data_IF_313605701260
#
_entry.id   IF_313605701260
#
_cell.length_a   1.000
_cell.length_b   1.000
_cell.length_c   1.000
_cell.angle_alpha   90.00
_cell.angle_beta   90.00
_cell.angle_gamma   90.00
#
_symmetry.space_group_name_H-M   'P 1'
#
loop_
_entity.id
_entity.type
_entity.pdbx_description
1 polymer ?
#
# COMPACT_ATOMS: atom_id res chain seq x y z
N UNK A 1 18.08 7.90 -8.69
CA UNK A 1 18.10 8.21 -6.90
C UNK A 1 17.59 9.78 -6.59
N UNK A 2 16.39 9.31 -5.89
CA UNK A 2 15.80 10.24 -5.76
C UNK A 2 16.00 10.94 -4.00
N UNK A 3 15.84 12.40 -3.69
CA UNK A 3 17.01 12.45 -2.74
C UNK A 3 15.15 12.54 -1.32
N UNK A 4 15.67 12.32 0.04
CA UNK A 4 14.19 12.39 0.96
C UNK A 4 13.50 13.81 0.81
N UNK A 5 12.30 13.59 0.79
CA UNK A 5 11.18 14.48 0.60
C UNK A 5 10.95 15.16 -0.75
N UNK A 6 11.58 14.30 -2.06
CA UNK A 6 11.10 14.48 -3.00
C UNK A 6 9.90 13.64 -3.90
N UNK A 7 9.23 12.93 -3.09
CA UNK A 7 8.15 12.75 -3.32
C UNK A 7 8.35 10.91 -3.91
N UNK A 8 9.11 10.14 -3.72
CA UNK A 8 9.08 8.91 -3.86
C UNK A 8 8.04 7.66 -3.73
N UNK A 9 7.40 8.17 -2.34
CA UNK A 9 6.15 7.19 -2.74
C UNK A 9 5.16 7.35 -3.61
N UNK A 10 4.88 8.69 -3.78
CA UNK A 10 4.17 9.02 -4.80
C UNK A 10 4.45 8.38 -6.28
N UNK A 11 5.52 8.51 -6.89
CA UNK A 11 6.57 8.32 -7.86
C UNK A 11 5.88 6.62 -7.98
N UNK A 12 6.57 5.68 -6.60
CA UNK A 12 5.99 4.28 -6.58
C UNK A 12 4.78 4.14 -6.62
N UNK A 13 4.07 5.07 -6.74
CA UNK A 13 2.50 4.39 -6.73
C UNK A 13 1.70 4.62 -7.98
N UNK A 14 2.34 5.66 -9.15
CA UNK A 14 2.41 4.83 -10.27
C UNK A 14 3.16 3.27 -10.89
N UNK A 15 3.91 3.47 -10.63
CA UNK A 15 4.49 2.42 -11.20
C UNK A 15 4.05 0.96 -10.48
N UNK A 16 3.63 0.99 -9.13
CA UNK A 16 3.02 0.06 -8.14
C UNK A 16 1.27 -0.29 -8.86
N UNK A 17 0.79 0.55 -9.17
CA UNK A 17 -0.54 0.69 -9.94
C UNK A 17 -0.21 0.09 -11.02
N UNK A 18 0.94 0.60 -12.47
CA UNK A 18 0.71 -0.13 -13.26
C UNK A 18 0.76 -1.72 -13.27
N UNK A 19 1.85 -1.91 -12.84
CA UNK A 19 2.37 -3.62 -12.13
C UNK A 19 1.04 -4.65 -11.79
N UNK A 20 0.46 -4.19 -11.06
CA UNK A 20 -0.95 -3.89 -10.07
C UNK A 20 -1.91 -4.77 -11.13
N UNK A 21 -2.57 -4.43 -12.18
CA UNK A 21 -3.19 -4.09 -13.31
C UNK A 21 -3.00 -6.07 -13.41
N UNK A 22 -1.30 -6.45 -13.50
CA UNK A 22 -1.49 -8.07 -14.41
C UNK A 22 -1.82 -8.85 -13.44
N UNK A 23 -2.69 -8.86 -12.25
CA UNK A 23 -3.37 -9.35 -11.56
C UNK A 23 -2.16 -10.63 -10.45
N UNK A 24 -0.92 -10.70 -11.04
CA UNK A 24 0.20 -11.38 -10.18
C UNK A 24 0.69 -10.66 -8.73
N UNK A 25 0.12 -9.44 -8.22
CA UNK A 25 0.66 -8.63 -6.78
C UNK A 25 1.61 -7.88 -6.84
N UNK A 26 1.87 -6.97 -6.50
CA UNK A 26 2.97 -5.96 -6.23
C UNK A 26 3.52 -6.22 -4.96
N UNK A 27 4.76 -6.15 -4.56
CA UNK A 27 5.06 -5.99 -2.79
C UNK A 27 5.62 -4.68 -2.96
N UNK A 28 5.50 -3.86 -1.96
CA UNK A 28 6.02 -2.54 -1.54
C UNK A 28 7.02 -2.92 -0.01
N UNK A 29 8.30 -3.06 -0.12
CA UNK A 29 8.89 -3.14 0.87
C UNK A 29 9.98 -2.38 1.32
N UNK A 30 9.66 -1.51 2.56
CA UNK A 30 9.87 -0.91 3.42
C UNK A 30 10.31 -1.03 4.91
N UNK A 31 11.73 -0.55 5.49
CA UNK A 31 12.59 -0.68 6.79
C UNK A 31 11.30 -1.05 8.31
N UNK A 32 9.98 -0.55 8.10
CA UNK A 32 9.71 -0.94 9.55
C UNK A 32 7.89 -1.18 9.67
N UNK A 33 7.43 -1.69 9.88
CA UNK A 33 5.74 -1.72 10.51
C UNK A 33 5.27 -0.50 10.20
N UNK A 34 5.46 0.81 10.68
CA UNK A 34 4.80 2.17 11.23
C UNK A 34 4.89 2.55 9.69
N UNK A 35 6.09 2.10 8.94
CA UNK A 35 5.70 2.92 7.59
C UNK A 35 4.83 2.37 6.76
N UNK A 36 4.72 0.69 6.82
CA UNK A 36 4.12 0.08 5.80
C UNK A 36 2.57 0.28 6.14
N UNK A 37 2.24 0.19 7.24
CA UNK A 37 1.34 0.93 7.50
C UNK A 37 0.56 1.88 7.38
N UNK A 38 1.58 3.11 7.57
CA UNK A 38 1.58 4.60 7.16
C UNK A 38 0.96 4.30 5.64
N UNK A 39 2.00 4.62 4.79
CA UNK A 39 2.06 4.61 3.45
C UNK A 39 0.97 3.29 2.78
N UNK A 40 0.82 2.17 3.25
CA UNK A 40 -0.60 1.70 2.44
C UNK A 40 -1.39 2.45 3.18
N UNK A 41 -1.82 2.96 4.24
CA UNK A 41 -3.18 3.94 4.48
C UNK A 41 -3.34 5.32 3.41
N UNK A 42 -1.47 5.75 3.46
CA UNK A 42 -1.86 6.79 2.82
C UNK A 42 -1.91 6.84 1.14
N UNK A 43 -1.30 6.24 0.58
CA UNK A 43 -1.89 5.44 -0.92
C UNK A 43 -2.93 4.98 -0.87
N UNK A 44 -3.44 4.29 -0.43
CA UNK A 44 -4.71 3.79 0.00
C UNK A 44 -5.81 4.40 -0.98
N UNK A 45 -6.28 5.52 -0.49
CA UNK A 45 -7.00 6.28 -1.20
C UNK A 45 -6.66 6.66 -3.06
N UNK A 46 -5.87 6.53 -3.43
CA UNK A 46 -5.45 6.52 -4.88
C UNK A 46 -5.89 4.78 -5.35
N UNK A 47 -5.06 4.18 -4.63
CA UNK A 47 -5.14 2.27 -4.99
C UNK A 47 -6.84 2.17 -5.19
N UNK A 48 -7.75 2.72 -4.12
CA UNK A 48 -9.21 2.15 -3.91
C UNK A 48 -9.95 3.15 -5.02
N UNK A 49 -9.85 3.78 -4.86
CA UNK A 49 -10.23 5.04 -6.00
C UNK A 49 -10.42 4.44 -7.69
N UNK A 50 -8.76 3.81 -7.84
CA UNK A 50 -8.62 3.12 -9.23
C UNK A 50 -8.97 1.88 -8.95
N UNK A 51 -9.85 1.48 -8.13
CA UNK A 51 -10.37 -0.50 -8.03
C UNK A 51 -9.41 -1.31 -7.28
N UNK A 52 -8.19 -0.95 -6.96
CA UNK A 52 -7.36 -1.80 -6.20
C UNK A 52 -7.46 -2.20 -4.86
N UNK A 53 -7.43 -3.62 -4.52
CA UNK A 53 -7.00 -3.93 -3.18
C UNK A 53 -5.80 -3.70 -3.04
N UNK A 54 -5.34 -3.29 -0.86
CA UNK A 54 -4.13 -3.11 -0.71
C UNK A 54 -4.52 -3.77 0.51
N UNK A 55 -3.49 -4.87 0.73
CA UNK A 55 -3.04 -4.92 2.31
C UNK A 55 -1.62 -5.09 2.52
N UNK A 56 -1.78 -4.76 4.04
CA UNK A 56 -0.41 -4.69 4.77
C UNK A 56 0.08 -5.52 5.84
N UNK A 57 1.13 -5.42 5.76
CA UNK A 57 1.90 -7.04 6.89
C UNK A 57 2.84 -6.39 7.71
N UNK A 58 2.30 -6.49 9.13
CA UNK A 58 3.58 -6.48 9.91
C UNK A 58 3.94 -7.83 11.08
N UNK A 59 4.81 -6.90 12.00
CA UNK A 59 4.97 -8.34 12.91
C UNK A 59 4.65 -8.78 13.79
N UNK A 60 4.48 -9.87 14.38
CA UNK A 60 3.42 -10.82 15.30
C UNK A 60 2.06 -10.90 14.15
N UNK A 61 2.46 -11.94 12.97
CA UNK A 61 1.28 -11.95 12.02
C UNK A 61 0.17 -10.84 11.87
N UNK A 62 0.48 -9.89 12.44
CA UNK A 62 -0.63 -8.89 12.49
C UNK A 62 -0.86 -8.70 10.72
N UNK A 63 -2.00 -8.74 10.17
CA UNK A 63 -2.02 -8.23 8.60
C UNK A 63 -3.63 -7.39 8.54
N UNK A 64 -3.61 -6.47 7.52
CA UNK A 64 -4.07 -5.85 7.38
C UNK A 64 -5.14 -5.29 5.64
N UNK A 65 -6.14 -4.84 5.73
CA UNK A 65 -7.07 -4.53 4.25
C UNK A 65 -6.73 -3.01 4.73
N UNK A 66 -6.68 -2.42 3.54
CA UNK A 66 -6.94 -0.71 3.01
C UNK A 66 -8.55 -1.05 2.63
N UNK A 67 -9.04 -0.17 3.53
CA UNK A 67 -10.71 -0.17 3.08
C UNK A 67 -10.98 1.68 3.34
N UNK A 68 -12.18 1.81 2.52
CA UNK A 68 -12.53 3.29 3.32
C UNK A 68 -13.05 3.30 3.78
N UNK A 69 -12.67 4.56 5.18
CA UNK A 69 -13.17 4.63 6.09
C UNK A 69 -14.61 4.66 6.33
N UNK A 70 -15.21 5.05 5.08
CA UNK A 70 -16.69 5.34 5.07
C UNK A 70 -16.84 4.72 3.42
N UNK A 71 -17.83 3.91 2.95
CA UNK A 71 -18.03 3.53 2.08
C UNK A 71 -18.81 4.22 1.26
N UNK A 72 -20.34 4.60 2.22
CA UNK A 72 -21.23 5.33 1.30
C UNK A 72 -21.05 6.85 0.80
N UNK A 73 -20.19 6.96 2.18
CA UNK A 73 -19.44 8.59 1.58
C UNK A 73 -18.84 8.76 0.73
N UNK A 74 -17.76 8.00 0.62
CA UNK A 74 -16.98 7.86 -0.88
C UNK A 74 -18.01 7.32 -1.77
N UNK A 75 -18.85 6.37 -2.05
CA UNK A 75 -19.56 6.82 -2.98
C UNK A 75 -20.77 8.09 -3.45
N UNK A 76 -21.03 8.58 -2.44
CA UNK A 76 -21.51 9.49 -2.95
C UNK A 76 -21.25 10.63 -3.31
N UNK A 77 -19.58 10.75 -2.76
CA UNK A 77 -18.38 12.07 -3.11
C UNK A 77 -17.92 11.63 -4.96
N UNK A 78 -17.86 10.22 -5.32
CA UNK A 78 -17.95 10.00 -6.58
C UNK A 78 -19.02 10.80 -7.28
N UNK A 79 -20.56 10.19 -7.31
CA UNK A 79 -21.52 10.69 -7.67
C UNK A 79 -21.99 11.95 -7.49
N UNK A 80 -21.11 13.13 -6.76
CA UNK A 80 -21.29 14.05 -6.73
C UNK A 80 -20.20 14.96 -7.11
N UNK A 81 -19.01 14.12 -7.88
CA UNK A 81 -17.74 14.98 -8.00
C UNK A 81 -17.35 15.80 -7.43
N UNK A 82 -17.40 15.47 -6.27
CA UNK A 82 -16.43 15.94 -5.10
C UNK A 82 -14.80 15.65 -5.54
N UNK A 83 -14.42 16.76 -5.53
CA UNK A 83 -12.52 16.56 -5.28
C UNK A 83 -11.63 17.68 -4.35
N UNK A 84 -10.79 17.00 -3.82
CA UNK A 84 -9.79 17.23 -2.51
C UNK A 84 -9.53 18.64 -3.22
N UNK A 85 -9.29 18.52 -4.64
CA UNK A 85 -8.68 20.09 -5.92
C UNK A 85 -9.56 20.79 -5.84
N UNK A 86 -9.55 22.28 -5.77
CA UNK A 86 -10.75 22.85 -6.51
C UNK A 86 -10.80 22.79 -7.69
N UNK A 87 -12.08 23.27 -8.52
CA UNK A 87 -12.41 22.85 -9.65
C UNK A 87 -11.95 23.86 -10.22
N UNK A 88 -10.74 24.34 -11.37
CA UNK A 88 -9.90 25.16 -12.04
C UNK A 88 -8.67 25.86 -11.67
N UNK A 89 -8.70 25.40 -10.71
CA UNK A 89 -7.49 25.80 -9.97
C UNK A 89 -5.75 24.97 -10.71
N UNK A 90 -4.95 25.54 -11.45
CA UNK A 90 -4.06 25.42 -12.30
C UNK A 90 -2.42 25.36 -11.96
N UNK A 91 -2.43 25.63 -10.18
CA UNK A 91 -1.00 25.54 -9.62
C UNK A 91 -0.34 24.38 -9.69
N UNK A 92 0.60 24.38 -9.26
CA UNK A 92 1.58 22.53 -9.31
C UNK A 92 1.03 22.27 -8.08
N UNK A 93 0.92 23.24 -7.23
CA UNK A 93 1.02 22.57 -5.42
C UNK A 93 -0.68 23.47 -5.03
N UNK A 94 -1.44 22.41 -4.05
CA UNK A 94 -2.66 23.25 -3.75
C UNK A 94 -2.31 24.07 -2.74
N UNK A 95 -2.44 25.23 -2.54
CA UNK A 95 -2.55 25.79 -1.07
C UNK A 95 -4.00 24.87 -0.09
N UNK A 96 -2.95 25.29 0.93
CA UNK A 96 -3.74 24.36 2.50
C UNK A 96 -5.23 24.95 2.48
N UNK A 97 -5.27 26.58 2.46
CA UNK A 97 -6.63 27.39 2.56
C UNK A 97 -7.80 27.17 1.29
N UNK A 98 -7.48 25.84 -0.12
CA UNK A 98 -8.21 25.49 -1.22
C UNK A 98 -8.45 24.27 -1.15
N UNK A 99 -8.14 23.55 -0.01
CA UNK A 99 -8.53 21.92 0.78
C UNK A 99 -9.82 22.34 0.45
N UNK A 100 -10.56 21.53 -0.46
CA UNK A 100 -12.06 20.55 -0.03
C UNK A 100 -12.02 20.12 1.29
N UNK A 101 -11.76 20.13 2.81
CA UNK A 101 -12.18 19.36 3.64
C UNK A 101 -12.69 18.51 3.74
N UNK A 102 -13.99 19.19 3.23
CA UNK A 102 -15.42 18.12 3.15
C UNK A 102 -15.03 16.86 2.30
N UNK A 103 -15.05 17.24 0.96
CA UNK A 103 -14.54 16.39 -0.01
C UNK A 103 -13.41 15.24 0.46
N UNK A 104 -12.54 15.93 1.47
CA UNK A 104 -11.39 14.55 1.82
C UNK A 104 -11.55 13.82 2.30
N UNK A 105 -12.30 14.02 3.79
CA UNK A 105 -13.00 13.43 4.65
C UNK A 105 -13.38 12.44 4.32
N UNK A 106 -14.49 11.85 2.72
CA UNK A 106 -15.03 11.17 2.34
C UNK A 106 -13.98 10.11 1.31
N UNK A 107 -12.72 10.92 1.22
CA UNK A 107 -11.41 9.92 0.52
C UNK A 107 -10.64 8.84 1.88
N UNK A 108 -11.12 9.55 3.09
CA UNK A 108 -9.95 9.01 4.02
C UNK A 108 -10.39 7.05 4.01
N UNK A 109 -9.21 6.58 3.76
CA UNK A 109 -8.86 4.71 4.17
C UNK A 109 -8.43 4.64 5.76
N UNK A 110 -8.57 3.68 6.26
CA UNK A 110 -8.36 2.99 7.06
C UNK A 110 -7.96 1.59 6.65
N UNK A 111 -7.17 1.04 8.05
CA UNK A 111 -6.39 -0.71 8.15
C UNK A 111 -7.60 -1.21 9.16
N UNK A 112 -8.31 -1.70 8.42
CA UNK A 112 -9.12 -2.99 9.32
C UNK A 112 -8.31 -4.93 9.38
N UNK A 113 -8.24 -5.05 10.09
CA UNK A 113 -7.53 -6.41 10.26
C UNK A 113 -7.95 -7.42 9.69
N UNK A 114 -7.40 -8.27 8.80
CA UNK A 114 -7.38 -9.20 7.96
C UNK A 114 -6.54 -10.24 8.31
N UNK A 115 -6.67 -11.69 7.96
CA UNK A 115 -5.27 -12.53 7.44
C UNK A 115 -4.36 -12.06 7.20
N UNK A 116 -3.18 -12.93 7.44
CA UNK A 116 -1.95 -12.79 6.44
C UNK A 116 -2.33 -13.38 5.12
N UNK A 117 -3.04 -14.30 4.66
CA UNK A 117 -3.44 -14.87 3.29
C UNK A 117 -4.08 -13.78 2.62
N UNK A 118 -5.45 -13.18 3.10
CA UNK A 118 -5.69 -12.11 2.46
C UNK A 118 -4.93 -10.69 2.43
N UNK A 119 -3.91 -10.53 2.98
CA UNK A 119 -2.69 -9.26 2.42
C UNK A 119 -2.00 -9.68 1.43
N UNK A 120 -2.03 -10.89 1.14
CA UNK A 120 -1.48 -11.53 -0.08
C UNK A 120 -2.45 -12.25 -1.42
N UNK A 121 -3.54 -11.69 -0.96
CA UNK A 121 -4.40 -12.03 -2.20
C UNK A 121 -4.76 -10.45 -2.69
N UNK A 122 -4.31 -9.80 -2.02
CA UNK A 122 -4.86 -8.08 -2.48
C UNK A 122 -3.88 -8.05 -4.01
N UNK A 123 -4.05 -6.70 -4.11
CA UNK A 123 -3.35 -6.29 -5.64
C UNK A 123 -2.06 -6.09 -5.03
N UNK A 124 -2.02 -5.06 -4.05
CA UNK A 124 -0.56 -4.94 -4.09
C UNK A 124 -0.58 -5.21 -2.26
N UNK A 125 0.64 -5.15 -1.77
CA UNK A 125 0.98 -6.05 -0.48
C UNK A 125 1.95 -4.73 0.02
N UNK A 126 2.09 -3.90 1.32
CA UNK A 126 2.99 -3.02 2.14
C UNK A 126 3.49 -4.55 2.98
N UNK A 127 4.94 -4.18 3.34
CA UNK A 127 5.33 -4.94 3.96
C UNK A 127 6.84 -4.39 4.43
N UNK A 128 7.24 -5.05 5.70
CA UNK A 128 8.99 -4.81 5.94
C UNK A 128 9.45 -6.23 5.03
N UNK A 129 11.02 -5.79 4.95
CA UNK A 129 11.97 -7.04 4.05
C UNK A 129 11.83 -8.28 5.60
N UNK A 130 12.23 -8.31 6.32
CA UNK A 130 11.50 -9.46 7.44
C UNK A 130 10.70 -10.10 7.32
N UNK A 131 9.09 -9.26 7.22
CA UNK A 131 7.70 -9.98 7.28
C UNK A 131 7.82 -11.03 6.03
N UNK A 132 8.25 -10.09 4.99
CA UNK A 132 8.25 -11.25 3.54
C UNK A 132 8.95 -12.48 3.39
N UNK A 133 10.41 -11.72 3.90
CA UNK A 133 11.30 -12.85 4.07
C UNK A 133 10.50 -14.24 5.31
N UNK A 134 10.37 -13.90 6.04
CA UNK A 134 9.73 -14.75 7.39
C UNK A 134 8.71 -15.67 6.47
N UNK A 135 7.46 -15.21 6.04
CA UNK A 135 6.66 -15.48 5.24
C UNK A 135 7.05 -16.56 4.37
N UNK A 136 7.69 -16.01 3.10
CA UNK A 136 8.50 -17.34 2.49
C UNK A 136 8.91 -18.56 2.99
N UNK A 137 9.68 -18.29 4.33
CA UNK A 137 10.69 -19.23 4.82
C UNK A 137 9.07 -20.33 5.77
N UNK A 138 8.20 -19.31 6.06
CA UNK A 138 6.91 -20.25 6.87
C UNK A 138 6.44 -21.14 5.18
N UNK A 139 6.15 -20.53 4.55
CA UNK A 139 5.51 -21.18 3.60
C UNK A 139 5.87 -22.51 2.66
N UNK A 140 7.58 -22.21 3.23
CA UNK A 140 8.65 -23.91 2.71
C UNK A 140 7.89 -25.04 4.04
N UNK A 141 7.17 -24.33 5.17
CA UNK A 141 7.74 -25.26 6.13
C UNK A 141 5.95 -25.65 6.90
N UNK A 142 5.52 -25.20 6.03
CA UNK A 142 3.58 -25.78 5.55
C UNK A 142 3.51 -27.49 4.97
N UNK A 143 2.49 -28.24 5.69
CA UNK A 143 2.34 -29.41 5.25
C UNK A 143 1.25 -29.71 4.09
N UNK A 144 0.85 -28.39 4.02
CA UNK A 144 -0.60 -28.16 2.87
C UNK A 144 -0.20 -26.55 2.18
N UNK A 145 -0.60 -26.73 0.48
CA UNK A 145 -0.84 -25.40 -0.12
C UNK A 145 -1.62 -24.66 0.28
N UNK A 146 -2.88 -25.29 0.64
CA UNK A 146 -3.74 -24.13 1.07
C UNK A 146 -3.52 -23.48 2.34
N UNK A 147 -2.57 -23.76 3.06
CA UNK A 147 -1.57 -23.18 4.20
C UNK A 147 -1.05 -21.94 4.13
N UNK A 148 -0.39 -22.11 3.17
CA UNK A 148 0.57 -20.92 2.17
C UNK A 148 -0.16 -19.67 2.40
N UNK A 149 0.83 -18.71 2.54
CA UNK A 149 -0.38 -17.32 2.79
C UNK A 149 0.57 -16.65 1.35
N UNK A 150 1.89 -16.54 0.75
CA UNK A 150 2.60 -15.99 -0.60
C UNK A 150 1.39 -16.47 -1.45
N UNK A 151 0.41 -16.43 -1.39
CA UNK A 151 -0.51 -16.93 -2.71
C UNK A 151 -0.56 -16.51 -4.12
N UNK A 152 0.51 -15.39 -4.46
CA UNK A 152 0.54 -14.63 -5.88
C UNK A 152 2.36 -14.73 -6.08
N UNK A 153 2.91 -15.26 -5.48
CA UNK A 153 4.16 -15.72 -5.28
C UNK A 153 4.84 -14.14 -5.19
N UNK A 154 6.00 -13.96 -6.29
CA UNK A 154 7.14 -13.22 -6.35
C UNK A 154 7.09 -11.93 -8.00
N UNK A 155 5.89 -11.56 -8.36
CA UNK A 155 6.08 -11.02 -9.15
C UNK A 155 6.94 -9.81 -9.46
N UNK A 156 6.59 -8.82 -8.91
CA UNK A 156 7.60 -7.39 -8.33
C UNK A 156 7.33 -7.08 -7.26
N UNK A 157 8.28 -6.30 -6.67
CA UNK A 157 8.80 -5.99 -5.62
C UNK A 157 9.43 -4.30 -5.81
N UNK A 158 8.82 -3.33 -5.31
CA UNK A 158 9.58 -2.26 -4.88
C UNK A 158 9.71 -2.15 -3.47
N UNK A 159 11.78 -1.78 -3.22
CA UNK A 159 12.13 -1.54 -1.64
C UNK A 159 12.74 -0.19 -2.27
N UNK A 160 11.45 0.45 -0.66
CA UNK A 160 12.05 2.05 -0.31
C UNK A 160 13.37 1.66 0.01
N UNK A 161 14.11 2.92 0.45
CA UNK A 161 15.24 3.04 1.67
C UNK A 161 16.45 1.57 0.77
N UNK A 162 16.34 1.38 -0.43
CA UNK A 162 17.06 0.27 -0.59
C UNK A 162 18.69 -0.14 -0.49
N UNK A 163 19.43 1.39 0.01
CA UNK A 163 20.31 1.25 0.20
C UNK A 163 20.58 -0.02 1.87
N UNK A 164 19.51 0.78 2.41
CA UNK A 164 19.27 0.55 4.40
C UNK A 164 18.81 -1.02 3.83
N UNK A 165 18.15 -1.82 2.99
CA UNK A 165 17.53 -3.08 2.93
C UNK A 165 18.81 -3.89 2.19
N UNK A 166 18.97 -3.58 0.93
CA UNK A 166 19.78 -4.43 0.20
C UNK A 166 21.50 -4.36 0.60
N UNK A 167 21.71 -3.63 1.62
CA UNK A 167 23.33 -3.28 1.67
C UNK A 167 23.52 -3.63 2.91
N UNK A 168 22.97 -3.06 3.90
CA UNK A 168 23.14 -2.53 5.24
C UNK A 168 22.29 -4.03 6.52
N UNK A 169 21.13 -4.26 5.99
CA UNK A 169 19.88 -5.63 6.59
C UNK A 169 20.76 -6.61 6.01
N UNK A 170 20.59 -6.66 4.41
CA UNK A 170 21.40 -8.04 3.88
C UNK A 170 22.55 -9.00 3.89
N UNK A 171 23.78 -7.83 5.28
CA UNK A 171 24.79 -8.62 5.44
C UNK A 171 24.57 -9.94 6.50
N UNK A 172 23.40 -10.03 7.31
CA UNK A 172 22.86 -11.08 8.43
C UNK A 172 21.70 -11.52 7.65
N UNK A 173 22.06 -12.98 7.04
CA UNK A 173 21.19 -13.84 6.80
C UNK A 173 20.07 -14.28 8.03
#
# INVERSE_FOLDING_TARGET
>A
EMKTGEGKTLVAAIAIYLNALTGKGVHLVTVNDYLAKRDAVLMGAIYRFLGLTIGAINTNQQSFLIEWADEEAFKKAIEEDLRVWEKGYKGELLPEDKFNIEARKNFFTIAVEAERRQAYEADITYGTNNEFGFDYLRDNMVFSKDQMVQVKGHHYAIVDEVDSILIDEARTP
#
